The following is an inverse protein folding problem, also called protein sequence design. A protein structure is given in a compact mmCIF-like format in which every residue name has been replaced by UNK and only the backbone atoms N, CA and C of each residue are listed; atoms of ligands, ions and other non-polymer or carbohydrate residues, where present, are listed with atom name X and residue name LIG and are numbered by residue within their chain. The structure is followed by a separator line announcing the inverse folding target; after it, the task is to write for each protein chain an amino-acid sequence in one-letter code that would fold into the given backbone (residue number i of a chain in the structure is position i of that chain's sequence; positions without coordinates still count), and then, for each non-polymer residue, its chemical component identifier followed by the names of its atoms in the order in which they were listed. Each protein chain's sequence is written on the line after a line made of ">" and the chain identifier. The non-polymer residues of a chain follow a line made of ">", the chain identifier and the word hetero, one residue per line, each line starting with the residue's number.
data_IF_277805798727
#
_entry.id   IF_277805798727
#
_cell.length_a   1.000
_cell.length_b   1.000
_cell.length_c   1.000
_cell.angle_alpha   90.00
_cell.angle_beta   90.00
_cell.angle_gamma   90.00
#
_symmetry.space_group_name_H-M   'P 1'
#
loop_
_entity.id
_entity.type
_entity.pdbx_description
1 polymer ?
#
# COMPACT_ATOMS: atom_id res chain seq x y z
N UNK A 1 -2.86 18.51 9.80
CA UNK A 1 -3.11 19.30 8.40
C UNK A 1 -4.77 18.61 8.37
N UNK A 2 -5.43 19.56 7.21
CA UNK A 2 -6.86 19.56 7.38
C UNK A 2 -7.25 18.30 6.94
N UNK A 3 -7.90 17.54 7.00
CA UNK A 3 -8.51 16.18 6.27
C UNK A 3 -8.98 16.55 4.67
N UNK A 4 -8.43 15.32 4.12
CA UNK A 4 -8.33 14.87 2.62
C UNK A 4 -9.98 14.98 1.81
N UNK A 5 -9.79 15.47 1.01
CA UNK A 5 -11.45 15.59 0.07
C UNK A 5 -11.58 13.99 -0.36
N UNK A 6 -12.64 13.53 0.23
CA UNK A 6 -12.77 11.80 -0.91
C UNK A 6 -12.54 12.27 -1.95
N UNK A 7 -12.74 12.61 -3.64
CA UNK A 7 -12.39 12.68 -4.42
C UNK A 7 -10.51 12.41 -4.19
N UNK A 8 -10.07 13.10 -3.39
CA UNK A 8 -8.40 12.73 -2.44
C UNK A 8 -8.26 11.35 -2.74
N UNK A 9 -9.08 11.30 -1.66
CA UNK A 9 -8.83 10.07 -0.99
C UNK A 9 -8.56 8.87 -2.26
N UNK A 10 -9.65 8.84 -3.41
CA UNK A 10 -9.70 7.89 -4.56
C UNK A 10 -8.17 7.83 -5.67
N UNK A 11 -7.53 9.46 -5.28
CA UNK A 11 -6.28 9.13 -6.08
C UNK A 11 -5.69 8.27 -5.60
N UNK A 12 -5.46 8.28 -4.03
CA UNK A 12 -4.62 7.89 -3.26
C UNK A 12 -4.53 6.25 -3.05
N UNK A 13 -5.25 5.60 -3.85
CA UNK A 13 -5.73 4.54 -3.42
C UNK A 13 -5.60 3.40 -5.22
N UNK A 14 -4.04 2.98 -5.51
CA UNK A 14 -3.67 2.45 -6.68
C UNK A 14 -4.11 1.07 -6.40
N UNK A 15 -4.27 0.25 -7.74
CA UNK A 15 -4.66 -1.20 -7.69
C UNK A 15 -2.97 -1.32 -8.09
N UNK A 16 -2.67 -2.78 -7.59
CA UNK A 16 -1.86 -3.47 -7.76
C UNK A 16 -2.01 -4.71 -8.05
N UNK A 17 -1.45 -4.90 -9.72
CA UNK A 17 -1.56 -6.61 -9.89
C UNK A 17 -0.58 -7.62 -9.64
N UNK A 18 -0.75 -8.70 -9.54
CA UNK A 18 -0.57 -10.19 -8.69
C UNK A 18 -1.00 -11.43 -9.51
N UNK A 19 -0.41 -12.38 -9.52
CA UNK A 19 -0.66 -13.88 -10.13
C UNK A 19 -2.24 -14.16 -8.90
N UNK A 20 -2.24 -13.51 -7.63
CA UNK A 20 -3.08 -13.95 -6.98
C UNK A 20 -4.74 -13.26 -7.27
N UNK A 21 -4.57 -11.94 -7.96
CA UNK A 21 -5.49 -11.06 -8.18
C UNK A 21 -5.22 -9.63 -7.98
N UNK A 22 -5.96 -8.69 -7.94
CA UNK A 22 -5.57 -7.07 -7.77
C UNK A 22 -5.86 -7.48 -6.22
N UNK A 23 -4.63 -6.47 -5.59
CA UNK A 23 -4.73 -5.18 -4.20
C UNK A 23 -5.13 -4.39 -4.62
N UNK A 24 -5.85 -3.40 -3.24
CA UNK A 24 -5.81 -2.00 -3.31
C UNK A 24 -4.37 -1.83 -2.74
N UNK A 25 -3.59 -0.86 -3.11
CA UNK A 25 -2.18 -0.16 -2.68
C UNK A 25 -2.25 1.16 -2.28
N UNK A 26 -1.48 1.77 -1.44
CA UNK A 26 -1.10 3.52 -1.11
C UNK A 26 0.14 3.31 -0.68
N UNK A 27 0.57 4.95 -1.40
CA UNK A 27 1.65 5.68 -0.92
C UNK A 27 1.53 6.71 -0.07
N UNK A 28 1.55 6.82 1.44
CA UNK A 28 1.35 8.09 2.39
C UNK A 28 2.97 8.44 2.77
N UNK A 29 3.34 9.32 2.44
CA UNK A 29 4.43 10.53 2.65
C UNK A 29 4.15 11.54 3.33
N UNK A 30 4.51 11.41 4.92
CA UNK A 30 4.06 12.61 6.14
C UNK A 30 5.58 12.85 6.13
N UNK A 31 5.58 14.05 7.07
CA UNK A 31 6.52 14.52 7.84
C UNK A 31 7.38 13.34 8.81
N UNK A 32 8.44 13.19 8.60
CA UNK A 32 9.57 12.25 9.06
C UNK A 32 9.04 10.84 9.05
N UNK A 33 8.05 10.47 8.15
CA UNK A 33 7.24 8.98 7.74
C UNK A 33 6.68 8.99 6.75
N UNK A 34 6.87 7.64 6.12
CA UNK A 34 6.07 7.06 5.24
C UNK A 34 5.48 5.80 5.32
N UNK A 35 4.55 5.67 4.54
CA UNK A 35 3.54 4.35 4.89
C UNK A 35 3.47 3.65 3.59
N UNK A 36 3.68 2.95 3.01
CA UNK A 36 3.29 1.85 2.12
C UNK A 36 2.22 0.65 2.67
N UNK A 37 1.05 0.37 2.10
CA UNK A 37 0.26 -0.36 2.55
C UNK A 37 -0.02 -0.60 0.81
N UNK A 38 -0.64 -2.43 1.13
CA UNK A 38 -1.79 -3.15 0.15
C UNK A 38 -2.49 -3.95 0.63
N UNK A 39 -3.66 -4.14 0.49
CA UNK A 39 -4.70 -5.27 0.55
C UNK A 39 -5.32 -5.47 -0.10
N UNK A 40 -6.26 -6.80 0.33
CA UNK A 40 -7.22 -7.32 -0.68
C UNK A 40 -8.21 -8.63 0.07
N UNK A 41 -9.39 -8.78 -0.35
CA UNK A 41 -10.22 -9.61 0.11
C UNK A 41 -10.03 -11.00 -0.09
N UNK A 42 -10.26 -12.31 0.59
CA UNK A 42 -9.49 -12.90 -0.06
C UNK A 42 -10.56 -14.23 0.92
N UNK A 43 -11.55 -15.22 0.99
CA UNK A 43 -12.30 -16.24 1.65
C UNK A 43 -12.96 -15.57 2.63
N UNK A 44 -13.92 -14.72 2.63
CA UNK A 44 -14.45 -14.08 3.51
C UNK A 44 -13.40 -13.06 4.70
N UNK A 45 -12.13 -12.92 4.20
CA UNK A 45 -11.09 -12.23 4.70
C UNK A 45 -10.09 -10.86 4.03
N UNK A 46 -9.78 -10.12 4.92
CA UNK A 46 -9.39 -9.11 4.45
C UNK A 46 -7.90 -9.07 4.65
N UNK A 47 -6.87 -9.50 3.80
CA UNK A 47 -5.59 -9.21 4.14
C UNK A 47 -4.72 -7.73 3.64
N UNK A 48 -3.73 -7.75 4.89
CA UNK A 48 -3.80 -6.46 4.59
C UNK A 48 -2.28 -6.16 5.33
N UNK A 49 -1.13 -5.64 4.53
CA UNK A 49 0.12 -5.48 4.51
C UNK A 49 0.26 -4.08 4.91
N UNK A 50 1.61 -3.61 5.52
CA UNK A 50 1.74 -2.31 5.72
C UNK A 50 3.10 -2.62 6.49
N UNK A 51 4.40 -1.33 5.45
CA UNK A 51 5.19 -1.18 6.15
C UNK A 51 5.19 0.44 5.94
N UNK A 52 5.85 0.81 7.62
CA UNK A 52 5.82 2.29 7.85
C UNK A 52 7.22 2.38 8.47
N UNK A 53 7.92 3.86 8.02
CA UNK A 53 8.85 4.02 8.87
C UNK A 53 9.42 5.53 8.64
N UNK A 54 10.99 5.83 8.53
CA UNK A 54 11.85 6.90 7.97
C UNK A 54 10.81 7.04 6.78
N UNK A 55 11.29 7.99 5.98
CA UNK A 55 10.57 8.45 4.68
C UNK A 55 11.75 7.66 3.79
N UNK A 56 13.13 8.25 3.79
CA UNK A 56 13.91 8.01 3.01
C UNK A 56 14.13 6.02 2.67
N UNK A 57 13.57 5.51 4.20
CA UNK A 57 14.11 4.37 4.16
C UNK A 57 13.13 3.44 3.60
N UNK A 58 11.78 3.88 3.64
CA UNK A 58 10.82 3.33 3.26
C UNK A 58 10.37 3.33 1.72
N UNK A 59 10.70 4.66 1.62
CA UNK A 59 11.14 5.18 0.17
C UNK A 59 11.86 4.06 -0.86
N UNK A 60 13.20 3.70 -0.46
CA UNK A 60 14.24 2.84 -1.17
C UNK A 60 13.90 1.74 -0.80
N UNK A 61 12.85 1.16 0.31
CA UNK A 61 12.01 -0.35 0.53
C UNK A 61 11.11 -0.46 -0.72
N UNK A 62 10.69 0.45 -1.12
CA UNK A 62 9.82 0.24 -1.92
C UNK A 62 9.08 -0.65 -3.04
N UNK A 63 9.98 -0.63 -3.89
CA UNK A 63 10.23 -1.93 -4.91
C UNK A 63 10.27 -2.85 -4.27
N UNK A 64 10.74 -3.38 -3.11
CA UNK A 64 10.70 -4.32 -2.88
C UNK A 64 9.45 -4.99 -1.83
N UNK A 65 8.88 -3.82 -1.36
CA UNK A 65 7.62 -4.19 -0.75
C UNK A 65 6.95 -4.42 -2.01
N UNK A 66 6.66 -3.84 -3.10
CA UNK A 66 6.04 -3.97 -4.59
C UNK A 66 6.53 -5.73 -4.55
N UNK A 67 7.43 -6.05 -5.03
CA UNK A 67 7.77 -7.04 -4.78
C UNK A 67 7.23 -8.26 -4.25
N UNK A 68 7.70 -7.86 -2.60
CA UNK A 68 6.95 -9.11 -1.98
C UNK A 68 5.25 -8.87 -2.20
N UNK A 69 4.24 -8.00 -2.21
CA UNK A 69 3.21 -8.06 -2.22
C UNK A 69 2.69 -8.72 -3.83
N UNK A 70 3.85 -9.30 -4.73
CA UNK A 70 3.58 -9.59 -5.97
C UNK A 70 3.68 -11.50 -5.60
N UNK A 71 4.77 -11.66 -4.29
CA UNK A 71 4.72 -12.57 -4.36
C UNK A 71 3.77 -13.51 -3.19
N UNK A 72 2.85 -12.69 -2.90
CA UNK A 72 1.69 -13.43 -2.06
C UNK A 72 0.77 -14.33 -3.02
N UNK A 73 0.50 -15.57 -2.29
CA UNK A 73 -0.27 -16.43 -2.89
C UNK A 73 -1.48 -16.87 -1.55
N UNK A 74 -2.90 -17.60 -1.69
CA UNK A 74 -3.40 -17.47 -1.05
C UNK A 74 -4.43 -19.02 -1.53
#
# INVERSE_FOLDING_TARGET
>A
MPPMSPAAIATQVAPLQTESGTFASTDIAGPGARTLAAWTRRDGRVWFFKATGPGSAVEKEKPNFVKFIQSVRF
#
